data_IF_632110713426
#
_entry.id   IF_632110713426
#
_cell.length_a   1.000
_cell.length_b   1.000
_cell.length_c   1.000
_cell.angle_alpha   90.00
_cell.angle_beta   90.00
_cell.angle_gamma   90.00
#
_symmetry.space_group_name_H-M   'P 1'
#
loop_
_entity.id
_entity.type
_entity.pdbx_description
1 polymer ?
#
# COMPACT_ATOMS: atom_id res chain seq x y z
N UNK A 1 15.24 -51.39 6.54
CA UNK A 1 14.46 -50.15 5.64
C UNK A 1 13.56 -49.32 7.43
N UNK A 2 13.42 -48.05 7.04
CA UNK A 2 12.18 -47.29 8.07
C UNK A 2 10.80 -47.18 7.06
N UNK A 3 9.97 -47.23 7.44
CA UNK A 3 8.70 -47.02 7.04
C UNK A 3 8.50 -45.95 7.24
N UNK A 4 8.50 -44.60 6.00
CA UNK A 4 7.81 -43.39 6.35
C UNK A 4 6.46 -43.35 7.09
N UNK A 5 6.02 -43.23 8.00
CA UNK A 5 4.04 -43.54 8.69
C UNK A 5 4.04 -41.81 7.95
N UNK A 6 3.20 -41.59 7.27
CA UNK A 6 3.03 -39.86 7.04
C UNK A 6 2.94 -39.10 7.61
N UNK A 7 3.56 -38.60 8.53
CA UNK A 7 3.22 -37.79 9.42
C UNK A 7 3.88 -36.30 8.94
N UNK A 8 3.70 -35.26 9.54
CA UNK A 8 4.17 -33.77 9.61
C UNK A 8 5.36 -33.94 9.42
N UNK A 9 5.85 -33.92 8.10
CA UNK A 9 7.76 -33.26 8.19
C UNK A 9 7.79 -32.06 8.71
N UNK A 10 8.77 -32.48 9.98
CA UNK A 10 9.48 -31.56 10.57
C UNK A 10 9.72 -30.18 9.83
N UNK A 11 9.26 -28.95 10.27
CA UNK A 11 9.55 -27.82 9.58
C UNK A 11 10.90 -27.36 10.70
N UNK A 12 12.09 -27.75 9.30
CA UNK A 12 13.25 -27.33 9.79
C UNK A 12 13.22 -26.10 9.74
N UNK A 13 14.50 -25.18 10.24
CA UNK A 13 14.84 -23.70 10.74
C UNK A 13 14.35 -23.02 9.26
N UNK A 14 15.09 -22.96 8.34
CA UNK A 14 15.18 -22.25 7.12
C UNK A 14 13.63 -21.96 6.22
N UNK A 15 12.26 -22.24 6.43
CA UNK A 15 11.04 -22.45 6.01
C UNK A 15 10.63 -21.36 5.57
N UNK A 16 10.37 -20.25 6.45
CA UNK A 16 9.61 -19.35 6.48
C UNK A 16 9.84 -18.26 7.18
N UNK A 17 11.20 -17.88 7.37
CA UNK A 17 11.77 -16.61 8.53
C UNK A 17 11.30 -15.08 8.34
N UNK A 18 10.97 -14.73 7.15
CA UNK A 18 10.53 -13.20 7.27
C UNK A 18 9.06 -13.80 7.10
N UNK A 19 8.50 -12.41 8.08
CA UNK A 19 6.65 -12.38 8.04
C UNK A 19 6.74 -10.78 7.09
N UNK A 20 5.65 -10.88 6.52
CA UNK A 20 5.20 -9.35 6.21
C UNK A 20 3.56 -9.20 6.53
N UNK A 21 3.06 -8.37 7.11
CA UNK A 21 1.80 -7.80 7.33
C UNK A 21 0.92 -7.12 6.54
N UNK A 22 0.13 -7.43 5.87
CA UNK A 22 -0.67 -6.88 4.95
C UNK A 22 -1.89 -6.48 5.55
N UNK A 23 -2.19 -5.36 5.45
CA UNK A 23 -3.45 -4.11 6.05
C UNK A 23 -4.76 -4.32 4.55
N UNK A 24 -5.51 -4.06 5.27
CA UNK A 24 -6.49 -4.14 4.13
C UNK A 24 -7.51 -3.64 4.72
N UNK A 25 -8.07 -2.03 4.02
CA UNK A 25 -9.49 -1.50 3.78
C UNK A 25 -10.28 -2.47 3.89
N UNK A 26 -12.04 -2.10 4.18
CA UNK A 26 -13.01 -2.94 4.01
C UNK A 26 -13.25 -3.10 2.47
N UNK A 27 -13.39 -2.59 1.85
CA UNK A 27 -13.58 -2.85 0.25
C UNK A 27 -12.61 -4.12 0.10
N UNK A 28 -11.23 -3.84 0.09
CA UNK A 28 -10.33 -4.59 -0.55
C UNK A 28 -10.70 -5.88 0.32
N UNK A 29 -10.76 -5.81 1.48
CA UNK A 29 -11.14 -7.19 2.11
C UNK A 29 -12.62 -8.18 1.88
N UNK A 30 -13.20 -7.09 1.48
CA UNK A 30 -14.71 -7.95 0.51
C UNK A 30 -14.07 -8.32 -0.49
N UNK A 31 -13.52 -8.31 -1.77
CA UNK A 31 -12.83 -8.27 -2.62
C UNK A 31 -11.83 -9.81 -2.09
N UNK A 32 -11.00 -9.43 -1.08
CA UNK A 32 -10.29 -10.80 -0.73
C UNK A 32 -11.42 -12.05 -0.60
N UNK A 33 -12.34 -11.88 0.18
CA UNK A 33 -13.70 -12.81 0.61
C UNK A 33 -14.05 -13.32 -0.49
N UNK A 34 -14.94 -12.41 -1.23
CA UNK A 34 -15.63 -12.88 -2.94
C UNK A 34 -14.43 -13.43 -3.71
N UNK A 35 -13.12 -13.53 -3.88
CA UNK A 35 -12.02 -14.86 -4.18
C UNK A 35 -12.01 -15.84 -3.35
N UNK A 36 -11.87 -15.67 -1.95
CA UNK A 36 -11.98 -16.68 -1.57
C UNK A 36 -13.28 -17.89 -1.71
N UNK A 37 -14.11 -17.24 -1.80
CA UNK A 37 -15.25 -17.62 -1.97
C UNK A 37 -15.52 -18.40 -3.53
N UNK A 38 -15.14 -18.13 -4.68
CA UNK A 38 -14.95 -18.73 -5.89
C UNK A 38 -14.22 -19.75 -6.02
N UNK A 39 -13.82 -20.07 -5.07
CA UNK A 39 -12.64 -21.37 -4.83
C UNK A 39 -12.92 -21.61 -3.91
N UNK A 40 -14.47 -21.89 -3.11
CA UNK A 40 -14.64 -22.67 -2.23
C UNK A 40 -13.71 -22.91 -0.91
N UNK A 41 -12.93 -21.34 -0.83
CA UNK A 41 -11.94 -21.69 0.30
C UNK A 41 -13.18 -20.51 1.36
N UNK A 42 -13.16 -21.36 3.01
CA UNK A 42 -13.34 -20.34 4.10
C UNK A 42 -12.62 -19.35 4.58
N UNK A 43 -12.97 -17.75 4.37
CA UNK A 43 -12.12 -16.96 4.80
C UNK A 43 -11.68 -17.29 6.67
N UNK A 44 -12.27 -17.57 7.37
CA UNK A 44 -12.66 -17.35 8.83
C UNK A 44 -12.20 -18.81 9.20
N UNK A 45 -11.60 -19.92 8.33
CA UNK A 45 -10.57 -20.69 9.05
C UNK A 45 -9.54 -20.41 8.97
N UNK A 46 -8.43 -20.60 10.02
CA UNK A 46 -7.26 -21.01 10.41
C UNK A 46 -6.25 -21.32 9.45
N UNK A 47 -5.12 -20.59 8.93
CA UNK A 47 -4.43 -21.31 7.75
C UNK A 47 -5.19 -21.21 6.07
N UNK A 48 -5.98 -19.95 5.91
CA UNK A 48 -6.71 -20.39 4.27
C UNK A 48 -6.55 -19.02 3.67
N UNK A 49 -6.25 -17.84 4.26
CA UNK A 49 -6.19 -17.00 3.99
C UNK A 49 -4.53 -16.37 3.45
N UNK A 50 -4.09 -16.77 4.84
CA UNK A 50 -2.19 -16.40 4.64
C UNK A 50 -1.50 -17.67 3.51
N UNK A 51 -1.70 -18.60 3.42
CA UNK A 51 -1.58 -19.87 2.34
C UNK A 51 -1.91 -19.30 1.02
N UNK A 52 -3.44 -19.11 0.79
CA UNK A 52 -3.67 -18.49 -0.34
C UNK A 52 -2.98 -17.33 -1.27
N UNK A 53 -3.00 -16.01 0.10
CA UNK A 53 -2.28 -14.79 -0.81
C UNK A 53 -1.19 -15.32 -1.16
N UNK A 54 -0.31 -16.22 -0.25
CA UNK A 54 1.09 -16.27 -0.71
C UNK A 54 1.19 -17.29 -2.14
N UNK A 55 0.25 -18.23 -2.19
CA UNK A 55 0.57 -18.55 -3.43
C UNK A 55 0.07 -17.87 -4.50
N UNK A 56 -0.93 -17.06 -4.42
CA UNK A 56 -1.42 -16.35 -5.18
C UNK A 56 -0.56 -15.12 -6.06
N UNK A 57 0.66 -14.53 -5.10
CA UNK A 57 1.64 -13.61 -5.05
C UNK A 57 2.57 -14.38 -6.02
N UNK A 58 3.09 -15.57 -5.27
CA UNK A 58 4.19 -16.25 -5.86
C UNK A 58 3.80 -16.65 -7.40
N UNK A 59 2.43 -17.51 -7.33
CA UNK A 59 2.44 -17.96 -8.78
C UNK A 59 2.19 -16.93 -10.14
N UNK A 60 1.91 -15.80 -9.66
CA UNK A 60 1.82 -14.69 -10.34
C UNK A 60 2.99 -14.31 -11.86
N UNK A 61 3.98 -15.01 -10.83
CA UNK A 61 5.53 -14.78 -12.13
C UNK A 61 5.67 -16.13 -13.44
N UNK A 62 4.43 -16.36 -13.37
CA UNK A 62 4.26 -17.46 -14.24
C UNK A 62 3.09 -16.62 -15.04
N UNK A 63 2.93 -15.56 -15.08
CA UNK A 63 1.45 -15.32 -15.90
C UNK A 63 1.78 -13.57 -16.46
N UNK A 64 3.04 -13.60 -16.49
CA UNK A 64 3.71 -12.14 -16.76
C UNK A 64 3.67 -11.73 -18.17
N UNK A 65 3.09 -12.97 -19.32
CA UNK A 65 2.45 -12.43 -20.64
C UNK A 65 1.22 -11.43 -21.00
N UNK A 66 0.11 -11.75 -20.19
CA UNK A 66 -1.28 -10.97 -19.82
C UNK A 66 -1.84 -10.09 -19.00
N UNK A 67 -0.99 -9.34 -18.73
CA UNK A 67 -1.93 -7.98 -18.05
C UNK A 67 -1.61 -6.72 -18.94
N UNK A 68 -2.58 -6.14 -18.83
CA UNK A 68 -2.58 -4.67 -19.18
C UNK A 68 -1.89 -3.58 -18.44
N UNK A 69 -1.54 -2.56 -19.10
CA UNK A 69 -0.28 -1.15 -18.57
C UNK A 69 -1.45 -0.98 -16.92
N UNK A 70 -1.92 -2.01 -15.64
CA UNK A 70 -2.52 -1.24 -14.83
C UNK A 70 -1.18 -0.15 -14.47
N UNK A 71 -1.63 0.89 -14.27
CA UNK A 71 -0.75 1.82 -13.55
C UNK A 71 0.44 1.33 -13.07
N UNK A 72 1.83 1.48 -13.17
CA UNK A 72 2.20 0.72 -12.49
C UNK A 72 2.64 0.82 -11.42
N UNK A 73 3.11 -0.60 -10.44
CA UNK A 73 3.32 -0.92 -9.25
C UNK A 73 3.97 0.83 -8.20
N UNK A 74 4.79 1.27 -9.17
CA UNK A 74 5.43 2.52 -8.55
C UNK A 74 5.05 3.76 -8.73
N UNK A 75 3.94 3.92 -9.82
CA UNK A 75 3.08 5.09 -9.89
C UNK A 75 2.55 5.03 -8.42
N UNK A 76 1.80 4.18 -8.18
CA UNK A 76 0.86 4.04 -6.89
C UNK A 76 1.56 4.45 -5.44
N UNK A 77 2.72 3.83 -5.45
CA UNK A 77 3.70 3.82 -4.60
C UNK A 77 4.00 5.10 -4.38
N UNK A 78 4.42 5.94 -5.34
CA UNK A 78 4.66 7.54 -5.38
C UNK A 78 3.58 8.33 -5.20
N UNK A 79 2.26 8.12 -5.51
CA UNK A 79 0.59 8.48 -5.10
C UNK A 79 0.81 8.71 -4.06
N UNK A 80 0.88 7.23 -3.17
CA UNK A 80 0.86 7.04 -1.60
C UNK A 80 1.69 7.73 -0.65
N UNK A 81 3.19 7.91 -1.17
CA UNK A 81 4.21 8.58 -0.36
C UNK A 81 3.53 9.94 -0.42
N UNK A 82 3.49 10.63 -1.55
CA UNK A 82 2.85 11.88 -1.60
C UNK A 82 2.06 11.94 -0.85
N UNK A 83 0.84 11.35 -1.28
CA UNK A 83 -0.68 11.19 0.40
C UNK A 83 -0.27 11.14 1.79
N UNK A 84 0.71 10.46 2.15
CA UNK A 84 1.34 10.33 3.50
C UNK A 84 2.34 11.73 3.91
N UNK A 85 2.99 12.41 3.18
CA UNK A 85 3.59 13.56 3.34
C UNK A 85 2.95 14.77 3.32
N UNK A 86 1.53 14.82 2.75
CA UNK A 86 0.47 15.60 3.02
C UNK A 86 -0.12 15.40 4.23
N UNK A 87 -0.54 14.04 4.78
CA UNK A 87 -1.01 13.84 5.93
C UNK A 87 -0.17 14.35 7.37
N UNK A 88 1.26 14.49 6.98
CA UNK A 88 2.12 14.83 7.60
C UNK A 88 2.17 15.90 7.71
N UNK A 89 1.94 16.69 6.61
CA UNK A 89 2.02 18.77 6.74
C UNK A 89 0.43 18.91 7.12
N UNK A 90 -0.50 18.66 6.80
CA UNK A 90 -1.95 18.65 7.87
C UNK A 90 -2.11 18.47 9.47
N UNK A 91 -1.66 17.75 9.67
CA UNK A 91 -1.00 16.96 11.35
C UNK A 91 -0.11 18.20 11.67
N UNK A 92 0.89 18.79 11.25
CA UNK A 92 1.73 19.28 11.60
C UNK A 92 0.95 21.13 11.93
N UNK A 93 0.87 21.56 10.65
CA UNK A 93 0.31 22.40 10.72
C UNK A 93 -1.16 23.14 11.21
N UNK A 94 -1.56 21.86 11.99
CA UNK A 94 -2.97 21.82 12.79
C UNK A 94 -2.78 21.94 14.37
N UNK A 95 -0.94 21.18 14.48
CA UNK A 95 -0.54 20.82 15.67
C UNK A 95 0.35 22.30 16.13
N UNK A 96 0.58 23.33 14.75
CA UNK A 96 0.66 24.35 15.23
C UNK A 96 0.26 25.28 16.06
N UNK A 97 -1.26 25.69 14.53
CA UNK A 97 -2.41 26.11 14.94
C UNK A 97 -3.07 26.16 16.58
N UNK A 98 -2.88 25.05 16.60
CA UNK A 98 -3.63 24.37 18.55
C UNK A 98 -2.77 24.87 19.70
N UNK A 99 -1.15 24.82 18.72
CA UNK A 99 -0.37 25.23 20.61
C UNK A 99 0.02 26.69 20.05
N UNK A 100 -0.28 27.04 19.23
CA UNK A 100 0.05 28.90 19.12
C UNK A 100 -0.85 29.52 17.92
N UNK A 101 -2.23 29.93 17.94
CA UNK A 101 -2.87 30.62 17.44
C UNK A 101 -2.38 32.05 16.74
N UNK A 102 -0.84 31.42 16.15
CA UNK A 102 -0.03 33.13 15.97
C UNK A 102 -0.48 33.47 14.61
N UNK A 103 -0.60 34.84 14.50
CA UNK A 103 -0.60 35.58 13.02
C UNK A 103 0.16 35.31 11.95
N UNK A 104 1.76 34.56 12.10
CA UNK A 104 2.38 34.11 10.99
C UNK A 104 2.09 32.69 10.48
N UNK A 105 0.89 32.02 10.50
CA UNK A 105 0.33 30.69 9.67
C UNK A 105 -0.46 31.65 8.19
N UNK A 106 -0.60 32.67 8.55
CA UNK A 106 -1.61 32.97 6.97
C UNK A 106 -0.54 33.74 6.15
N UNK A 107 0.85 34.17 6.77
CA UNK A 107 1.67 35.10 6.36
C UNK A 107 2.50 33.65 5.54
N UNK A 108 2.79 32.98 5.93
CA UNK A 108 3.33 31.65 5.15
C UNK A 108 2.83 30.95 4.43
N UNK A 109 0.86 30.44 4.66
CA UNK A 109 0.00 30.39 3.24
C UNK A 109 0.49 31.03 2.41
N UNK A 110 0.21 32.54 2.99
CA UNK A 110 0.17 33.54 1.79
C UNK A 110 1.42 33.85 0.60
N UNK A 111 2.54 33.54 1.33
CA UNK A 111 4.12 33.41 0.66
C UNK A 111 3.79 31.98 -0.08
N UNK A 112 3.27 30.41 0.48
CA UNK A 112 3.16 29.72 -0.13
C UNK A 112 2.53 29.57 -1.46
N UNK A 113 1.30 30.44 -1.49
CA UNK A 113 0.74 30.56 -2.57
C UNK A 113 1.21 31.70 -3.64
N UNK A 114 1.95 32.43 -3.48
CA UNK A 114 2.60 33.67 -4.24
C UNK A 114 3.86 32.54 -5.22
N UNK A 115 4.19 31.66 -4.11
CA UNK A 115 5.46 30.88 -4.81
C UNK A 115 4.79 29.94 -5.62
N UNK A 116 3.54 29.24 -5.02
CA UNK A 116 2.40 28.15 -6.31
C UNK A 116 2.22 29.22 -7.19
N UNK A 117 1.91 30.52 -7.40
CA UNK A 117 1.71 31.21 -8.57
C UNK A 117 2.87 31.36 -9.85
N UNK A 118 3.90 31.75 -9.23
CA UNK A 118 4.92 31.90 -10.01
C UNK A 118 5.64 30.54 -10.53
N UNK A 119 5.36 29.11 -10.25
CA UNK A 119 5.62 27.86 -10.30
C UNK A 119 5.04 27.88 -11.77
N UNK A 120 3.50 27.97 -11.44
CA UNK A 120 2.70 27.84 -12.60
C UNK A 120 2.49 28.49 -13.82
N UNK A 121 3.18 30.22 -13.50
CA UNK A 121 3.85 30.85 -14.54
C UNK A 121 4.74 30.35 -15.48
N UNK A 122 5.94 30.18 -14.65
CA UNK A 122 6.89 29.28 -15.26
C UNK A 122 6.84 28.26 -16.42
N UNK A 123 5.98 27.52 -15.46
CA UNK A 123 5.55 26.30 -16.62
C UNK A 123 4.75 26.66 -17.77
N UNK A 124 3.74 27.73 -17.67
CA UNK A 124 3.11 28.28 -18.65
C UNK A 124 3.72 28.57 -19.99
N UNK A 125 4.87 29.46 -19.33
CA UNK A 125 5.91 30.06 -19.65
C UNK A 125 6.73 29.11 -21.13
N UNK A 126 6.74 28.12 -20.46
CA UNK A 126 7.94 26.54 -21.17
C UNK A 126 7.13 25.62 -21.83
N UNK A 127 5.59 26.14 -21.89
CA UNK A 127 4.55 25.13 -22.22
C UNK A 127 4.32 25.84 -23.77
N UNK A 128 4.04 26.82 -24.00
CA UNK A 128 3.70 28.00 -24.79
C UNK A 128 4.92 27.65 -26.18
#
# INVERSE_FOLDING_TARGET
MAMNKGGRKALGDGKREHRIMLRFNTTELEQIKGILKSYDLDYNKRGVVGPFLRRTILNREAAEERKLPEMSANLIYQINKIGTNINQLVTVARSKNLRSPSAKLDAELERSNLLLNKIFELLKEKLA
#
